data_IF_094269321295
#
_entry.id   IF_094269321295
#
_cell.length_a   1.000
_cell.length_b   1.000
_cell.length_c   1.000
_cell.angle_alpha   90.00
_cell.angle_beta   90.00
_cell.angle_gamma   90.00
#
_symmetry.space_group_name_H-M   'P 1'
#
loop_
_entity.id
_entity.type
_entity.pdbx_description
1 polymer ?
#
# COMPACT_ATOMS: atom_id res chain seq x y z
N UNK A 1 8.22 -9.00 6.18
CA UNK A 1 7.80 -9.04 4.71
C UNK A 1 7.68 -10.84 4.51
N UNK A 2 7.22 -11.23 3.59
CA UNK A 2 7.35 -12.25 2.82
C UNK A 2 7.73 -12.48 0.95
N UNK A 3 8.43 -13.25 0.77
CA UNK A 3 8.59 -13.14 -0.68
C UNK A 3 7.53 -12.95 -1.86
N UNK A 4 6.18 -13.90 -1.36
CA UNK A 4 5.01 -13.80 -2.20
C UNK A 4 4.61 -11.91 -2.05
N UNK A 5 4.49 -11.47 -0.98
CA UNK A 5 4.01 -9.98 -0.79
C UNK A 5 5.59 -9.04 -1.36
N UNK A 6 6.91 -9.93 -1.54
CA UNK A 6 7.73 -9.17 -2.65
C UNK A 6 7.20 -9.74 -3.99
N UNK A 7 6.65 -10.28 -4.58
CA UNK A 7 6.33 -10.79 -5.74
C UNK A 7 4.96 -9.95 -6.23
N UNK A 8 3.96 -9.82 -5.01
CA UNK A 8 2.87 -9.21 -5.26
C UNK A 8 3.03 -7.27 -5.04
N UNK A 9 4.22 -6.96 -4.85
CA UNK A 9 4.36 -5.75 -4.93
C UNK A 9 5.45 -5.30 -6.03
N UNK A 10 5.89 -6.43 -6.58
CA UNK A 10 6.62 -5.92 -7.92
C UNK A 10 5.95 -5.95 -8.94
N UNK A 11 4.64 -7.01 -9.19
CA UNK A 11 3.36 -6.70 -9.84
C UNK A 11 2.65 -5.70 -10.09
N UNK A 12 2.53 -4.84 -8.71
CA UNK A 12 1.68 -3.49 -8.62
C UNK A 12 2.51 -2.49 -9.55
N UNK A 13 3.90 -2.56 -8.88
CA UNK A 13 4.85 -1.23 -9.40
C UNK A 13 5.54 -1.80 -10.77
N UNK A 14 4.59 -2.75 -11.91
CA UNK A 14 5.17 -3.46 -12.98
C UNK A 14 6.68 -3.72 -13.09
N UNK A 15 7.66 -3.90 -11.97
CA UNK A 15 9.12 -3.98 -12.00
C UNK A 15 9.32 -5.21 -11.95
N UNK A 16 10.35 -5.51 -13.37
CA UNK A 16 11.26 -7.12 -12.86
C UNK A 16 12.19 -6.84 -12.63
N UNK A 17 12.40 -7.95 -11.52
CA UNK A 17 14.02 -7.95 -10.52
C UNK A 17 13.83 -9.48 -10.86
N UNK A 18 15.31 -9.70 -10.91
CA UNK A 18 15.72 -11.13 -11.81
C UNK A 18 16.02 -12.03 -10.11
N UNK A 19 15.51 -12.95 -9.97
CA UNK A 19 15.05 -13.80 -8.98
C UNK A 19 16.30 -14.15 -7.93
N UNK A 20 17.34 -14.46 -8.57
CA UNK A 20 18.74 -14.29 -7.85
C UNK A 20 19.02 -12.61 -6.82
N UNK A 21 18.38 -11.64 -7.04
CA UNK A 21 18.26 -10.54 -6.80
C UNK A 21 17.05 -10.14 -5.53
N UNK A 22 16.09 -11.32 -5.39
CA UNK A 22 14.80 -11.16 -4.92
C UNK A 22 15.34 -11.35 -3.50
N UNK A 23 16.26 -12.00 -2.84
CA UNK A 23 17.10 -12.02 -1.47
C UNK A 23 17.30 -11.16 -1.09
N UNK A 24 18.10 -10.19 -1.98
CA UNK A 24 18.89 -8.78 -1.29
C UNK A 24 17.68 -8.15 -1.83
N UNK A 25 16.92 -7.73 -2.25
CA UNK A 25 15.62 -7.06 -2.25
C UNK A 25 14.65 -6.52 -1.65
N UNK A 26 14.50 -8.28 -0.57
CA UNK A 26 13.61 -8.54 0.50
C UNK A 26 13.90 -8.21 1.71
N UNK A 27 15.65 -7.89 1.51
CA UNK A 27 16.65 -7.56 3.38
C UNK A 27 16.37 -6.00 3.05
N UNK A 28 16.60 -5.38 1.48
CA UNK A 28 17.24 -4.53 1.44
C UNK A 28 15.19 -3.49 1.93
N UNK A 29 14.35 -4.18 1.46
CA UNK A 29 13.26 -3.06 1.60
C UNK A 29 12.36 -3.78 3.15
N UNK A 30 13.05 -4.92 3.65
CA UNK A 30 12.34 -5.07 4.99
C UNK A 30 13.87 -4.00 6.00
N UNK A 31 14.30 -4.05 5.70
CA UNK A 31 15.67 -2.97 6.29
C UNK A 31 14.83 -1.13 6.81
N UNK A 32 14.67 -0.81 5.24
CA UNK A 32 13.82 0.45 4.99
C UNK A 32 12.79 0.83 5.40
N UNK A 33 12.25 -0.57 5.60
CA UNK A 33 10.64 0.02 5.41
C UNK A 33 10.45 -0.47 7.24
N UNK A 34 10.98 -0.26 7.55
CA UNK A 34 11.54 -0.88 9.69
C UNK A 34 11.20 0.49 10.17
N UNK A 35 11.74 1.19 9.80
CA UNK A 35 11.61 2.87 10.55
C UNK A 35 10.23 3.32 9.93
N UNK A 36 9.77 3.06 9.06
CA UNK A 36 8.36 3.53 8.62
C UNK A 36 7.66 2.82 9.11
N UNK A 37 7.62 1.36 9.17
CA UNK A 37 6.81 0.76 10.07
C UNK A 37 6.62 1.11 11.79
N UNK A 38 7.61 1.87 12.23
CA UNK A 38 7.97 2.47 13.37
C UNK A 38 7.38 2.96 13.40
N UNK A 39 6.97 4.00 12.71
CA UNK A 39 5.95 5.08 12.45
C UNK A 39 4.87 5.53 11.97
N UNK A 40 4.08 4.30 11.68
CA UNK A 40 3.04 3.16 11.49
C UNK A 40 1.82 4.08 12.39
N UNK A 41 1.03 4.64 12.84
CA UNK A 41 0.34 5.89 13.66
C UNK A 41 -0.91 4.84 12.95
N UNK A 42 -0.83 4.04 11.66
CA UNK A 42 -2.43 3.66 11.00
C UNK A 42 -2.32 1.82 11.98
N UNK A 43 -0.88 1.33 12.61
CA UNK A 43 -1.10 -0.09 13.08
C UNK A 43 -1.98 0.88 15.05
N UNK A 44 -2.00 1.71 15.45
CA UNK A 44 -2.76 2.47 16.09
C UNK A 44 -4.35 3.16 15.54
N UNK A 45 -4.71 2.40 15.83
CA UNK A 45 -6.17 2.87 15.64
C UNK A 45 -6.72 4.14 16.17
N UNK A 46 -6.79 5.11 15.54
CA UNK A 46 -7.93 5.94 15.74
C UNK A 46 -7.86 7.04 14.58
N UNK A 47 -8.53 7.17 13.03
CA UNK A 47 -8.36 7.76 12.20
C UNK A 47 -10.36 7.37 11.56
N UNK A 48 -11.13 8.77 11.90
CA UNK A 48 -12.50 8.51 11.32
C UNK A 48 -11.84 8.06 9.45
N UNK A 49 -12.53 7.29 8.39
CA UNK A 49 -12.43 7.56 7.72
C UNK A 49 -12.39 8.96 6.64
N UNK A 50 -11.44 8.87 5.75
CA UNK A 50 -11.65 10.45 5.19
C UNK A 50 -13.03 10.48 4.22
N UNK A 51 -13.92 11.55 4.43
CA UNK A 51 -15.00 11.37 4.11
C UNK A 51 -14.67 11.53 2.04
N UNK A 52 -15.33 10.87 1.76
CA UNK A 52 -15.30 10.51 0.24
C UNK A 52 -16.45 10.86 0.01
N UNK A 53 -16.34 11.98 -0.92
CA UNK A 53 -17.36 13.12 -1.88
C UNK A 53 -17.88 12.39 -2.75
N UNK A 54 -18.84 11.22 -3.30
CA UNK A 54 -18.92 10.73 -4.32
C UNK A 54 -19.41 11.42 -4.79
N UNK A 55 -18.82 12.32 -5.97
CA UNK A 55 -19.81 13.33 -7.57
C UNK A 55 -20.81 12.68 -7.98
N UNK A 56 -20.68 11.63 -8.05
CA UNK A 56 -22.08 11.04 -9.34
C UNK A 56 -23.07 10.93 -8.40
N UNK A 57 -23.35 10.23 -6.83
CA UNK A 57 -24.46 10.23 -6.05
C UNK A 57 -25.22 11.77 -6.14
N UNK A 58 -24.47 13.02 -6.09
CA UNK A 58 -24.97 14.15 -6.51
C UNK A 58 -25.75 14.77 -7.23
N UNK A 59 -26.23 13.52 -8.40
CA UNK A 59 -26.65 13.92 -9.25
C UNK A 59 -27.78 13.64 -9.77
N UNK A 60 -28.14 12.29 -8.98
CA UNK A 60 -29.49 11.39 -8.95
C UNK A 60 -29.95 12.16 -7.99
N UNK A 61 -30.34 12.92 -6.74
CA UNK A 61 -31.11 13.97 -5.80
C UNK A 61 -31.41 15.23 -6.53
N UNK A 62 -31.07 15.36 -7.48
CA UNK A 62 -31.41 16.66 -7.69
C UNK A 62 -32.20 16.62 -9.44
N UNK A 63 -32.98 16.07 -9.31
CA UNK A 63 -33.97 15.56 -10.68
C UNK A 63 -35.49 14.86 -9.68
N UNK A 64 -36.53 15.41 -9.19
CA UNK A 64 -37.50 15.13 -8.96
C UNK A 64 -38.43 16.29 -8.31
#
# INVERSE_FOLDING_TARGET
MTLEELRDRMRAARIEIPENRLELVRRLLTDALQPIHALDSRAVRTLEPAVTFDAERARDDHGR
#
